data_IF_446492803939
#
_entry.id   IF_446492803939
#
_cell.length_a   1.000
_cell.length_b   1.000
_cell.length_c   1.000
_cell.angle_alpha   90.00
_cell.angle_beta   90.00
_cell.angle_gamma   90.00
#
_symmetry.space_group_name_H-M   'P 1'
#
loop_
_entity.id
_entity.type
_entity.pdbx_description
1 polymer ?
#
# COMPACT_ATOMS: atom_id res chain seq x y z
N UNK A 1 -33.75 17.83 25.98
CA UNK A 1 -33.11 17.64 24.54
C UNK A 1 -31.80 17.65 24.97
N UNK A 2 -30.30 16.96 25.63
CA UNK A 2 -29.12 17.08 25.66
C UNK A 2 -28.93 15.70 25.80
N UNK A 3 -29.36 13.97 25.77
CA UNK A 3 -28.56 12.72 25.95
C UNK A 3 -28.93 12.10 24.93
N UNK A 4 -29.90 12.98 23.60
CA UNK A 4 -30.02 12.13 22.19
C UNK A 4 -28.53 12.48 21.33
N UNK A 5 -27.99 13.71 21.61
CA UNK A 5 -26.88 13.96 21.30
C UNK A 5 -25.92 12.84 21.23
N UNK A 6 -25.15 12.57 22.52
CA UNK A 6 -24.06 11.24 22.97
C UNK A 6 -24.37 10.42 22.19
N UNK A 7 -25.52 10.05 21.98
CA UNK A 7 -26.19 8.24 21.84
C UNK A 7 -25.95 8.21 19.75
N UNK A 8 -25.98 9.48 19.36
CA UNK A 8 -25.86 9.43 17.86
C UNK A 8 -24.37 9.47 17.39
N UNK A 9 -23.43 9.59 18.40
CA UNK A 9 -21.92 10.10 18.47
C UNK A 9 -21.04 8.70 18.83
N UNK A 10 -21.84 7.94 20.00
CA UNK A 10 -21.13 6.46 20.14
C UNK A 10 -21.79 5.99 18.86
N UNK A 11 -22.92 6.04 18.13
CA UNK A 11 -23.17 5.16 17.23
C UNK A 11 -22.50 5.73 15.76
N UNK A 12 -22.31 6.67 15.70
CA UNK A 12 -21.32 6.60 14.35
C UNK A 12 -20.10 6.21 14.69
N UNK A 13 -19.32 6.09 15.64
CA UNK A 13 -18.07 5.48 16.25
C UNK A 13 -17.96 3.81 16.06
N UNK A 14 -19.13 2.92 15.95
CA UNK A 14 -19.35 2.09 15.60
C UNK A 14 -19.47 1.11 14.03
N UNK A 15 -19.65 2.18 13.37
CA UNK A 15 -20.12 2.57 11.96
C UNK A 15 -18.58 2.25 11.27
N UNK A 16 -17.82 2.87 11.75
CA UNK A 16 -16.03 3.37 11.39
C UNK A 16 -15.20 1.85 11.23
N UNK A 17 -15.61 1.14 11.89
CA UNK A 17 -15.67 -0.36 11.93
C UNK A 17 -15.45 -0.95 10.67
N UNK A 18 -14.52 -0.51 9.67
CA UNK A 18 -14.52 -0.98 8.13
C UNK A 18 -14.45 -2.50 8.22
N UNK A 19 -15.71 -2.49 7.64
CA UNK A 19 -15.60 -4.20 7.54
C UNK A 19 -14.11 -5.11 7.07
N UNK A 20 -14.34 -6.20 8.06
CA UNK A 20 -12.68 -6.73 8.52
C UNK A 20 -11.91 -6.72 7.16
N UNK A 21 -10.96 -6.29 7.23
CA UNK A 21 -9.78 -6.43 6.21
C UNK A 21 -9.02 -7.40 6.88
N UNK A 22 -9.34 -8.69 6.17
CA UNK A 22 -8.43 -9.51 6.15
C UNK A 22 -7.06 -9.12 5.60
N UNK A 23 -6.07 -9.91 6.16
CA UNK A 23 -4.31 -10.03 5.19
C UNK A 23 -4.12 -11.54 5.35
N UNK A 24 -3.46 -11.63 4.33
CA UNK A 24 -2.25 -12.73 3.93
C UNK A 24 -1.58 -12.57 3.33
N UNK A 25 -0.88 -13.75 3.83
CA UNK A 25 0.78 -14.10 3.44
C UNK A 25 0.52 -14.29 1.79
N UNK A 26 0.80 -13.22 1.01
CA UNK A 26 1.33 -13.50 -0.40
C UNK A 26 2.24 -13.73 -1.16
N UNK A 27 3.44 -13.32 -0.33
CA UNK A 27 5.13 -13.81 -0.47
C UNK A 27 6.19 -13.77 0.29
N UNK A 28 6.84 -14.32 0.21
CA UNK A 28 8.50 -13.95 0.45
C UNK A 28 9.52 -13.95 -0.74
N UNK A 29 9.79 -12.37 -0.94
CA UNK A 29 11.03 -12.38 -1.91
C UNK A 29 12.25 -11.89 -1.21
N UNK A 30 12.95 -12.84 -2.02
CA UNK A 30 14.45 -12.19 -1.52
C UNK A 30 15.23 -11.49 -2.07
N UNK A 31 15.16 -11.84 -3.71
CA UNK A 31 15.56 -10.69 -4.74
C UNK A 31 14.82 -10.89 -6.46
N UNK A 32 14.42 -9.78 -6.71
CA UNK A 32 13.87 -9.57 -7.97
C UNK A 32 12.26 -9.23 -7.65
N UNK A 33 11.22 -9.34 -8.39
CA UNK A 33 9.47 -9.27 -8.65
C UNK A 33 9.11 -10.44 -8.65
N UNK A 34 7.89 -10.63 -7.85
CA UNK A 34 6.85 -11.51 -8.33
C UNK A 34 5.21 -10.55 -8.23
N UNK A 35 5.08 -11.04 -9.60
CA UNK A 35 3.39 -10.52 -9.87
C UNK A 35 2.81 -10.89 -8.86
N UNK A 36 1.89 -9.85 -8.15
CA UNK A 36 0.60 -9.94 -7.31
C UNK A 36 -1.09 -10.40 -8.28
N UNK A 37 -1.15 -11.45 -8.39
CA UNK A 37 -2.31 -11.73 -9.00
C UNK A 37 -3.43 -10.42 -9.02
N UNK A 38 -3.73 -9.45 -9.35
CA UNK A 38 -4.63 -8.25 -9.17
C UNK A 38 -6.18 -8.48 -9.12
N UNK A 39 -6.90 -9.16 -8.19
CA UNK A 39 -8.00 -9.57 -8.19
C UNK A 39 -8.85 -7.84 -7.41
N UNK A 40 -7.73 -6.92 -7.72
CA UNK A 40 -8.28 -5.69 -7.48
C UNK A 40 -7.76 -4.64 -8.47
N UNK A 41 -7.49 -4.93 -9.90
CA UNK A 41 -7.89 -3.94 -10.82
C UNK A 41 -8.57 -2.78 -10.38
N UNK A 42 -10.07 -3.56 -9.97
CA UNK A 42 -11.30 -2.46 -10.32
C UNK A 42 -11.28 -1.92 -9.06
N UNK A 43 -10.47 -1.98 -7.70
CA UNK A 43 -10.79 -1.85 -6.38
C UNK A 43 -9.94 -0.52 -6.23
N UNK A 44 -10.81 0.32 -5.55
CA UNK A 44 -10.30 2.07 -5.34
C UNK A 44 -9.13 1.93 -4.26
N UNK A 45 -9.36 0.93 -3.41
CA UNK A 45 -8.17 0.81 -2.04
C UNK A 45 -7.68 -0.74 -2.37
N UNK A 46 -6.06 -0.87 -1.82
CA UNK A 46 -5.51 -1.72 -1.55
C UNK A 46 -4.68 -2.20 -0.69
N UNK A 47 -4.32 -3.22 -0.66
CA UNK A 47 -3.99 -3.04 1.64
C UNK A 47 -2.60 -3.94 1.20
N UNK A 48 -1.60 -3.26 1.43
CA UNK A 48 -0.01 -4.23 1.82
C UNK A 48 0.37 -4.64 3.15
N UNK A 49 0.82 -5.32 3.80
CA UNK A 49 1.36 -5.83 4.86
C UNK A 49 2.86 -6.21 4.12
N UNK A 50 3.52 -5.58 5.13
CA UNK A 50 5.27 -5.38 4.70
C UNK A 50 6.26 -5.28 5.47
N UNK A 51 6.75 -6.60 6.13
CA UNK A 51 8.04 -6.84 7.04
C UNK A 51 9.29 -7.34 5.88
N UNK A 52 10.66 -6.17 6.41
CA UNK A 52 11.57 -6.25 5.25
C UNK A 52 12.62 -5.59 6.72
N UNK A 53 13.88 -5.64 6.40
CA UNK A 53 15.42 -5.59 6.83
C UNK A 53 16.24 -5.10 5.25
N UNK A 54 15.81 -4.91 4.10
CA UNK A 54 15.99 -5.07 2.71
C UNK A 54 15.13 -2.91 2.45
N UNK A 55 15.47 -3.68 0.76
CA UNK A 55 14.81 -2.43 0.61
C UNK A 55 13.52 -3.30 -0.57
N UNK A 56 12.32 -3.39 0.12
CA UNK A 56 10.97 -3.76 -0.15
C UNK A 56 10.28 -2.76 -1.26
N UNK A 57 9.96 -2.99 -2.36
CA UNK A 57 9.71 -2.24 -3.40
C UNK A 57 7.75 -2.72 -3.51
N UNK A 58 7.20 -1.54 -3.64
CA UNK A 58 6.01 -2.08 -4.59
C UNK A 58 5.58 -1.44 -6.05
N UNK A 59 5.80 -2.09 -6.74
CA UNK A 59 5.44 -1.72 -8.33
C UNK A 59 3.97 -1.49 -8.71
N UNK A 60 3.37 -0.46 -8.90
CA UNK A 60 2.17 0.10 -9.86
C UNK A 60 2.62 -0.25 -11.39
N UNK A 61 1.53 -0.87 -11.60
CA UNK A 61 1.87 -0.63 -13.18
C UNK A 61 0.28 -0.48 -13.69
N UNK A 62 0.77 0.80 -15.00
CA UNK A 62 -0.25 1.22 -15.75
C UNK A 62 -0.34 0.57 -16.89
N UNK A 63 -1.65 0.62 -18.16
CA UNK A 63 -1.54 0.76 -19.46
C UNK A 63 -0.33 0.78 -20.25
N UNK A 64 0.01 2.34 -20.26
CA UNK A 64 1.25 2.86 -20.86
C UNK A 64 2.43 2.58 -19.50
N UNK A 65 3.32 1.51 -19.88
CA UNK A 65 4.32 1.09 -18.93
C UNK A 65 5.26 2.19 -18.46
N UNK A 66 5.51 2.76 -19.24
CA UNK A 66 6.26 4.59 -18.91
C UNK A 66 6.18 4.81 -17.70
N UNK A 67 4.63 5.21 -17.56
CA UNK A 67 3.98 5.64 -16.32
C UNK A 67 4.06 5.24 -15.32
N UNK A 68 4.23 3.80 -15.32
CA UNK A 68 4.34 3.10 -13.72
C UNK A 68 4.79 3.59 -12.97
N UNK A 69 4.64 3.55 -11.40
CA UNK A 69 4.88 4.07 -10.46
C UNK A 69 5.41 2.78 -9.63
N UNK A 70 6.67 3.34 -8.43
CA UNK A 70 7.19 2.44 -7.60
C UNK A 70 7.28 3.08 -6.39
N UNK A 71 6.43 2.41 -5.18
CA UNK A 71 6.89 2.52 -3.81
C UNK A 71 8.27 1.76 -3.31
N UNK A 72 8.78 2.67 -2.72
CA UNK A 72 10.28 2.37 -2.33
C UNK A 72 9.83 2.74 -0.58
N UNK A 73 9.56 1.69 0.09
CA UNK A 73 9.57 1.72 1.55
C UNK A 73 10.87 2.17 2.26
N UNK A 74 11.83 1.88 1.58
CA UNK A 74 13.16 2.09 2.37
C UNK A 74 14.09 2.68 1.02
N UNK A 75 14.37 3.90 1.11
CA UNK A 75 15.70 4.70 0.48
C UNK A 75 16.95 3.98 1.05
N UNK A 76 17.98 3.60 0.04
CA UNK A 76 19.09 2.87 1.11
C UNK A 76 20.04 3.38 2.19
N UNK A 77 20.01 4.97 1.14
CA UNK A 77 20.54 6.16 1.91
C UNK A 77 19.78 6.92 3.34
N UNK A 78 18.75 6.87 3.13
CA UNK A 78 17.69 8.05 4.46
C UNK A 78 16.83 7.06 4.68
N UNK A 79 17.07 5.55 5.03
CA UNK A 79 16.06 4.64 5.12
C UNK A 79 14.29 4.83 4.99
N UNK A 80 14.23 6.43 4.14
CA UNK A 80 13.18 6.78 4.57
C UNK A 80 11.59 5.97 2.81
N UNK A 81 10.81 6.37 3.42
CA UNK A 81 9.46 6.44 2.08
C UNK A 81 9.55 6.81 1.09
N UNK A 82 9.41 6.50 -0.49
CA UNK A 82 9.75 7.30 -1.67
C UNK A 82 8.80 6.60 -2.24
N UNK A 83 7.93 7.54 -3.39
CA UNK A 83 7.03 7.36 -4.95
C UNK A 83 8.24 7.76 -5.42
N UNK A 84 8.14 6.78 -6.56
CA UNK A 84 9.62 6.97 -7.80
C UNK A 84 8.73 7.14 -9.15
N UNK A 85 8.97 7.51 -9.88
CA UNK A 85 8.51 7.09 -11.58
C UNK A 85 9.36 5.41 -11.78
N UNK A 86 8.47 4.52 -12.49
CA UNK A 86 9.68 3.49 -12.55
C UNK A 86 10.66 3.48 -13.84
N UNK A 87 10.34 4.03 -14.45
CA UNK A 87 10.60 4.59 -15.93
C UNK A 87 11.89 5.63 -15.38
N UNK A 88 12.99 5.89 -15.41
CA UNK A 88 14.01 7.29 -15.74
C UNK A 88 14.77 7.41 -14.48
N UNK A 89 13.19 6.35 -13.01
CA UNK A 89 13.99 6.88 -11.64
C UNK A 89 13.71 7.97 -10.73
N UNK A 90 12.99 8.76 -11.07
CA UNK A 90 12.57 10.03 -10.59
C UNK A 90 11.86 10.19 -9.70
N UNK A 91 12.40 10.72 -8.35
CA UNK A 91 11.57 10.77 -7.40
C UNK A 91 10.66 11.63 -7.16
N UNK A 92 9.41 11.14 -7.43
CA UNK A 92 8.44 12.16 -7.36
C UNK A 92 7.78 12.34 -6.24
N UNK A 93 7.67 11.96 -4.80
CA UNK A 93 7.71 12.18 -3.69
C UNK A 93 8.62 11.57 -2.44
N UNK A 94 9.32 12.20 -1.58
CA UNK A 94 9.89 11.98 -0.61
C UNK A 94 9.49 12.38 0.90
N UNK A 95 8.64 11.37 1.28
CA UNK A 95 8.27 11.87 2.66
C UNK A 95 8.99 12.13 4.16
N UNK A 96 10.82 11.61 4.21
CA UNK A 96 10.87 12.12 5.01
C UNK A 96 11.15 10.71 6.70
N UNK A 97 9.78 9.98 6.24
CA UNK A 97 9.61 9.07 7.37
C UNK A 97 9.95 7.44 7.12
N UNK A 98 10.27 7.13 8.28
CA UNK A 98 11.12 5.81 8.11
C UNK A 98 9.78 4.98 8.54
N UNK A 99 9.26 3.67 7.71
CA UNK A 99 7.68 3.43 7.26
C UNK A 99 8.02 2.18 7.76
N UNK A 100 9.18 1.25 7.90
CA UNK A 100 9.51 -0.29 7.99
C UNK A 100 9.86 -0.79 9.40
N UNK A 101 9.47 -2.05 9.65
CA UNK A 101 10.20 -2.69 10.62
C UNK A 101 11.05 -3.98 10.15
N UNK A 102 11.93 -4.74 10.85
CA UNK A 102 12.45 -5.47 10.52
C UNK A 102 11.96 -6.82 10.88
N UNK A 103 11.06 -6.63 12.38
CA UNK A 103 10.45 -7.38 12.96
C UNK A 103 9.17 -7.65 13.31
N UNK A 104 8.78 -6.47 12.49
CA UNK A 104 7.11 -6.20 12.64
C UNK A 104 6.41 -6.14 11.22
N UNK A 105 5.08 -6.44 11.49
CA UNK A 105 4.65 -6.57 9.93
C UNK A 105 3.80 -5.52 9.74
N UNK A 106 4.12 -4.44 9.10
CA UNK A 106 3.33 -3.03 8.68
C UNK A 106 2.39 -2.58 7.71
N UNK A 107 1.25 -2.14 7.88
CA UNK A 107 0.33 -2.11 7.18
C UNK A 107 0.37 -0.71 6.69
N UNK A 108 -0.15 -0.70 4.76
CA UNK A 108 -0.04 0.30 4.24
C UNK A 108 -1.76 0.41 3.67
N UNK A 109 -2.36 1.31 3.06
CA UNK A 109 -3.59 1.29 2.10
C UNK A 109 -2.81 2.17 0.87
N UNK A 110 -3.44 1.87 -0.34
CA UNK A 110 -3.48 3.10 -1.34
C UNK A 110 -5.09 2.87 -1.77
N UNK A 111 -4.74 4.51 -2.04
CA UNK A 111 -6.58 4.96 -2.61
C UNK A 111 -6.13 5.37 -4.03
N UNK A 112 -6.70 5.32 -5.09
CA UNK A 112 -6.50 6.01 -6.10
C UNK A 112 -8.68 6.85 -6.32
N UNK A 113 -9.36 7.07 -5.41
CA UNK A 113 -10.37 8.03 -5.96
C UNK A 113 -9.93 9.26 -6.07
N UNK A 114 -10.78 9.86 -6.75
CA UNK A 114 -10.82 11.19 -7.30
C UNK A 114 -10.23 11.70 -8.00
N UNK A 115 -8.90 10.97 -8.95
CA UNK A 115 -7.72 10.86 -9.94
C UNK A 115 -7.05 11.32 -8.82
N UNK A 116 -6.35 10.68 -7.56
CA UNK A 116 -5.44 11.12 -6.91
C UNK A 116 -5.25 9.45 -6.13
N UNK A 117 -3.54 9.47 -5.96
CA UNK A 117 -3.20 8.12 -5.45
C UNK A 117 -3.04 8.80 -3.72
N UNK A 118 -3.51 8.40 -2.97
CA UNK A 118 -3.41 8.79 -1.56
C UNK A 118 -2.33 7.06 -0.92
N UNK A 119 -1.63 7.64 -0.34
CA UNK A 119 -1.00 6.79 0.19
C UNK A 119 -0.71 6.41 1.81
N UNK A 120 -0.98 5.69 2.75
CA UNK A 120 -1.47 5.32 3.90
C UNK A 120 -0.97 4.49 4.78
N UNK A 121 -0.66 4.92 6.16
CA UNK A 121 -0.53 3.45 7.09
C UNK A 121 -1.99 3.06 7.53
N UNK A 122 -1.66 1.72 8.32
CA UNK A 122 -2.45 0.80 8.75
C UNK A 122 -3.23 0.30 7.82
N UNK A 123 -4.76 -0.61 8.43
CA UNK A 123 -5.70 -1.35 7.36
C UNK A 123 -6.87 -0.60 7.54
N UNK A 124 -6.59 1.12 7.57
CA UNK A 124 -8.24 2.22 7.53
C UNK A 124 -7.85 3.05 6.77
N UNK A 125 -8.08 2.94 5.17
CA UNK A 125 -7.91 3.63 4.60
C UNK A 125 -8.16 5.15 4.82
N UNK A 126 -7.85 5.88 4.16
CA UNK A 126 -8.09 7.62 4.71
C UNK A 126 -7.83 7.53 6.21
N UNK A 127 -6.75 7.47 6.87
CA UNK A 127 -6.23 7.65 8.24
C UNK A 127 -5.02 7.22 7.95
N UNK A 128 -3.95 8.13 9.06
CA UNK A 128 -2.91 8.43 8.74
C UNK A 128 -1.84 8.16 7.37
N UNK A 129 -2.24 9.79 6.67
CA UNK A 129 -1.76 9.43 5.61
C UNK A 129 -0.31 9.66 5.27
N UNK A 130 0.67 9.06 4.25
CA UNK A 130 2.01 9.37 4.20
C UNK A 130 2.25 10.54 3.26
N UNK A 131 1.74 9.90 2.13
CA UNK A 131 1.33 11.09 1.03
C UNK A 131 0.38 11.29 -0.14
N UNK A 132 0.03 12.07 -0.58
CA UNK A 132 -0.97 12.54 -1.50
C UNK A 132 -0.34 12.60 -2.78
N UNK A 133 -0.59 12.03 -3.53
CA UNK A 133 0.20 12.12 -5.55
C UNK A 133 -0.98 12.30 -6.45
N UNK A 134 -1.12 13.53 -6.95
CA UNK A 134 -2.12 14.20 -8.18
C UNK A 134 -2.00 13.23 -8.97
N UNK A 135 -3.27 12.66 -9.65
CA UNK A 135 -2.89 12.07 -11.08
C UNK A 135 -2.21 12.52 -12.40
N UNK A 136 -0.94 12.21 -13.05
CA UNK A 136 -0.40 12.93 -13.75
C UNK A 136 -0.94 12.35 -15.16
N UNK A 137 -2.06 11.43 -15.15
CA UNK A 137 -1.96 10.68 -16.43
C UNK A 137 -3.53 11.01 -17.11
N UNK A 138 -4.02 11.22 -18.23
CA UNK A 138 -4.89 11.65 -19.15
C UNK A 138 -5.91 10.15 -18.78
N UNK A 139 -5.76 9.41 -18.12
CA UNK A 139 -6.78 7.98 -18.29
C UNK A 139 -7.17 7.73 -17.04
N UNK A 140 -6.48 8.36 -15.93
CA UNK A 140 -6.57 7.69 -14.26
C UNK A 140 -5.47 7.07 -13.53
N UNK A 141 -5.48 6.72 -12.42
CA UNK A 141 -4.60 5.55 -11.74
C UNK A 141 -5.44 4.33 -12.30
N UNK A 142 -5.72 4.22 -13.67
CA UNK A 142 -6.34 2.43 -14.04
C UNK A 142 -5.05 2.01 -13.93
N UNK A 143 -4.61 1.38 -12.82
CA UNK A 143 -3.27 -0.11 -12.53
C UNK A 143 -3.84 -1.23 -13.00
N UNK A 144 -2.96 -1.62 -14.36
CA UNK A 144 -3.25 -2.74 -14.84
C UNK A 144 -2.74 -4.24 -14.12
N UNK A 145 -1.57 -4.06 -12.77
CA UNK A 145 -1.17 -4.92 -12.25
C UNK A 145 -0.35 -4.28 -10.91
N UNK A 146 0.12 -4.98 -10.20
CA UNK A 146 1.03 -5.04 -8.90
C UNK A 146 2.10 -6.18 -8.56
N UNK A 147 3.19 -5.42 -8.28
CA UNK A 147 4.14 -6.15 -8.13
C UNK A 147 4.63 -6.09 -6.75
N UNK A 148 5.26 -7.20 -6.31
CA UNK A 148 6.17 -7.21 -4.84
C UNK A 148 7.76 -7.46 -5.33
N UNK A 149 8.46 -6.49 -4.97
CA UNK A 149 9.57 -6.71 -5.43
C UNK A 149 10.51 -6.39 -3.93
N UNK A 150 11.97 -6.98 -4.29
CA UNK A 150 13.07 -6.81 -3.46
C UNK A 150 14.38 -6.57 -4.07
N UNK A 151 15.10 -5.36 -3.65
CA UNK A 151 16.46 -5.02 -4.31
C UNK A 151 17.45 -5.62 -3.27
N UNK A 152 17.11 -5.25 -1.88
CA UNK A 152 18.30 -5.67 -0.99
C UNK A 152 18.65 -7.31 -0.53
N UNK A 153 19.58 -7.34 0.00
CA UNK A 153 20.29 -8.57 0.39
C UNK A 153 19.12 -9.29 1.56
N UNK A 154 18.24 -8.87 2.33
CA UNK A 154 17.26 -9.57 3.25
C UNK A 154 15.96 -9.99 2.39
N UNK A 155 15.51 -11.07 2.53
CA UNK A 155 14.01 -11.12 2.20
C UNK A 155 13.07 -10.60 2.84
N UNK A 156 11.95 -9.87 2.23
CA UNK A 156 10.75 -8.93 2.72
C UNK A 156 9.67 -9.66 2.27
N UNK A 157 8.95 -10.19 3.35
CA UNK A 157 7.79 -10.87 3.78
C UNK A 157 6.48 -9.75 2.85
N UNK A 158 5.51 -10.24 2.41
CA UNK A 158 4.76 -9.86 1.54
C UNK A 158 2.99 -10.49 2.20
N UNK A 159 2.23 -9.31 2.57
CA UNK A 159 0.70 -9.50 2.75
C UNK A 159 -0.24 -8.81 1.71
N UNK A 160 -0.83 -9.22 1.24
CA UNK A 160 -2.30 -8.51 0.43
C UNK A 160 -3.83 -8.89 1.07
N UNK A 161 -4.28 -8.06 0.76
CA UNK A 161 -5.69 -7.87 1.30
C UNK A 161 -6.02 -9.34 0.49
N UNK A 162 -7.17 -10.37 1.45
CA UNK A 162 -7.86 -11.67 0.96
C UNK A 162 -9.63 -11.51 1.87
N UNK A 163 -10.33 -12.44 1.10
CA UNK A 163 -11.67 -12.76 1.68
C UNK A 163 -11.31 -13.51 3.15
N UNK A 164 -11.99 -13.81 3.49
CA UNK A 164 -12.35 -14.04 5.26
C UNK A 164 -12.08 -15.78 5.24
N UNK A 165 -11.65 -16.19 3.97
CA UNK A 165 -11.54 -17.47 4.38
C UNK A 165 -9.87 -17.76 3.48
N UNK A 166 -8.76 -17.22 4.14
CA UNK A 166 -7.50 -17.95 4.04
C UNK A 166 -6.89 -18.67 5.00
N UNK A 167 -7.26 -20.15 4.82
CA UNK A 167 -6.32 -20.92 5.61
C UNK A 167 -4.56 -20.59 5.12
N UNK A 168 -3.83 -20.22 6.49
CA UNK A 168 -2.19 -20.54 6.81
C UNK A 168 -2.00 -21.88 5.61
N UNK A 169 -1.36 -21.43 4.60
CA UNK A 169 -0.28 -22.53 4.42
C UNK A 169 0.58 -23.26 5.73
N UNK A 170 0.42 -24.33 6.05
CA UNK A 170 0.79 -24.84 7.63
C UNK A 170 2.85 -24.89 6.82
#
# INVERSE_FOLDING_TARGET
MKIFAFLILVLIADFAMGDDIYMCFAKNVSFGGSHVKTEFVDADDFYIGLKACGEPRTLLIFPNYLDSIELAFKNPDTNTFQLIKYYGKEVLVETGEVVLDCNEMKYFWLNKANGTLTIGRGLQSGTDTLTTYPNPLTDGFDWSGVFFANVGGDAAEFEKQCGRLCLRPE
#
